data_IF_321479262284
#
_entry.id   IF_321479262284
#
_cell.length_a   1.000
_cell.length_b   1.000
_cell.length_c   1.000
_cell.angle_alpha   90.00
_cell.angle_beta   90.00
_cell.angle_gamma   90.00
#
_symmetry.space_group_name_H-M   'P 1'
#
loop_
_entity.id
_entity.type
_entity.pdbx_description
1 polymer ?
#
# COMPACT_ATOMS: atom_id res chain seq x y z
N UNK A 1 16.56 63.32 -159.85
CA UNK A 1 15.56 63.82 -158.78
C UNK A 1 14.80 65.06 -159.29
N UNK A 2 13.65 65.26 -158.97
CA UNK A 2 13.17 67.14 -159.12
C UNK A 2 13.39 67.55 -158.32
N UNK A 3 14.14 68.79 -158.14
CA UNK A 3 14.00 69.91 -157.23
C UNK A 3 12.94 70.31 -156.79
N UNK A 4 12.67 69.90 -155.18
CA UNK A 4 11.38 70.70 -154.77
C UNK A 4 11.61 71.85 -154.49
N UNK A 5 11.43 72.65 -155.32
CA UNK A 5 11.26 74.33 -155.47
C UNK A 5 10.51 74.87 -153.55
N UNK A 6 11.02 75.40 -152.70
CA UNK A 6 10.61 75.71 -151.67
C UNK A 6 9.05 76.63 -151.83
N UNK A 7 8.13 75.90 -151.53
CA UNK A 7 7.15 77.06 -151.77
C UNK A 7 6.32 77.32 -150.78
N UNK A 8 6.59 78.83 -150.30
CA UNK A 8 6.10 79.63 -149.19
C UNK A 8 5.05 80.18 -149.83
N UNK A 9 4.03 79.96 -148.31
CA UNK A 9 2.40 80.66 -148.64
C UNK A 9 3.13 82.14 -147.96
N UNK A 10 2.28 82.99 -148.05
CA UNK A 10 2.43 84.39 -147.86
C UNK A 10 1.07 84.03 -147.02
N UNK A 11 1.41 84.48 -145.64
CA UNK A 11 0.55 84.05 -144.59
C UNK A 11 0.35 85.44 -143.45
N UNK A 12 -0.38 85.97 -143.17
CA UNK A 12 -0.06 87.66 -142.14
C UNK A 12 0.36 87.02 -140.80
N UNK A 13 1.21 87.63 -140.49
CA UNK A 13 1.75 88.05 -139.10
C UNK A 13 1.22 87.70 -137.58
N UNK A 14 -0.48 87.74 -138.14
CA UNK A 14 -1.60 87.31 -136.83
C UNK A 14 -2.07 86.19 -137.08
N UNK A 15 -2.10 85.15 -138.76
CA UNK A 15 -2.36 84.02 -138.42
C UNK A 15 -1.27 83.35 -138.07
N UNK A 16 -0.50 83.84 -138.44
CA UNK A 16 1.74 82.74 -138.10
C UNK A 16 1.30 82.71 -136.51
N UNK A 17 0.99 83.70 -135.63
CA UNK A 17 0.80 84.15 -134.48
C UNK A 17 -0.44 82.85 -133.84
N UNK A 18 -2.03 83.18 -134.21
CA UNK A 18 -2.87 82.43 -133.77
C UNK A 18 -2.37 80.74 -133.93
N UNK A 19 -1.69 80.23 -134.86
CA UNK A 19 -1.23 79.21 -135.67
C UNK A 19 -0.19 78.50 -134.83
N UNK A 20 0.92 79.60 -133.95
CA UNK A 20 1.97 78.77 -132.95
C UNK A 20 1.03 78.58 -132.35
N UNK A 21 0.19 79.71 -131.52
CA UNK A 21 -0.51 79.20 -130.06
C UNK A 21 -1.39 78.12 -130.73
N UNK A 22 -2.05 77.72 -131.23
CA UNK A 22 -2.85 76.37 -131.47
C UNK A 22 -1.69 75.49 -130.98
N UNK A 23 -0.68 75.20 -131.70
CA UNK A 23 0.34 74.25 -131.93
C UNK A 23 0.93 74.00 -130.52
N UNK A 24 1.16 75.44 -129.65
CA UNK A 24 1.91 75.50 -128.23
C UNK A 24 0.97 75.00 -127.67
N UNK A 25 -0.65 75.37 -127.31
CA UNK A 25 -1.88 74.49 -126.54
C UNK A 25 -2.24 72.99 -126.42
N UNK A 26 -1.96 72.44 -128.33
CA UNK A 26 -1.85 71.20 -127.78
C UNK A 26 -0.60 70.02 -127.81
N UNK A 27 0.48 70.98 -127.88
CA UNK A 27 1.53 70.09 -127.69
C UNK A 27 2.37 69.76 -128.76
N UNK A 28 1.96 70.14 -129.81
CA UNK A 28 2.63 70.22 -131.32
C UNK A 28 3.73 70.88 -132.06
N UNK A 29 4.39 70.61 -132.72
CA UNK A 29 5.44 71.11 -133.57
C UNK A 29 4.91 71.53 -134.84
N UNK A 30 5.62 72.63 -135.63
CA UNK A 30 4.74 73.06 -136.10
C UNK A 30 4.34 72.25 -137.64
N UNK A 31 4.72 70.71 -137.42
CA UNK A 31 4.52 70.37 -138.95
C UNK A 31 3.14 69.14 -138.33
N UNK A 32 3.58 68.75 -136.64
CA UNK A 32 2.48 67.81 -136.54
C UNK A 32 1.07 68.80 -135.65
N UNK A 33 1.14 70.26 -136.26
CA UNK A 33 0.31 70.97 -136.08
C UNK A 33 -0.18 71.67 -137.23
N UNK A 34 0.22 71.49 -138.08
CA UNK A 34 -0.31 72.04 -140.21
C UNK A 34 -0.60 70.12 -139.79
N UNK A 35 -0.12 69.37 -140.00
CA UNK A 35 -0.73 68.09 -140.44
C UNK A 35 -2.40 67.74 -139.14
N UNK A 36 -2.47 67.66 -138.19
CA UNK A 36 -3.55 68.35 -137.28
C UNK A 36 -4.50 68.87 -137.70
N UNK A 37 -4.40 70.18 -138.09
CA UNK A 37 -5.03 70.97 -139.24
C UNK A 37 -5.48 70.51 -140.11
N UNK A 38 -4.78 70.09 -141.04
CA UNK A 38 -4.76 69.22 -142.68
C UNK A 38 -5.53 68.15 -142.44
N UNK A 39 -5.43 67.21 -141.07
CA UNK A 39 -6.93 66.08 -140.77
C UNK A 39 -7.80 66.14 -140.45
N UNK A 40 -8.10 67.81 -139.72
CA UNK A 40 -8.87 68.58 -139.25
C UNK A 40 -9.81 68.99 -140.16
N UNK A 41 -9.60 69.48 -141.50
CA UNK A 41 -9.94 69.93 -142.89
C UNK A 41 -10.33 68.81 -144.06
N UNK A 42 -9.57 67.65 -143.28
CA UNK A 42 -10.02 66.61 -144.20
C UNK A 42 -11.06 65.65 -143.34
N UNK A 43 -11.02 65.83 -142.31
CA UNK A 43 -12.46 65.21 -141.36
C UNK A 43 -13.79 66.30 -141.91
N UNK A 44 -13.55 67.78 -142.05
CA UNK A 44 -14.32 68.35 -142.37
C UNK A 44 -14.85 68.33 -143.42
N UNK A 45 -14.17 67.94 -144.67
CA UNK A 45 -14.86 67.83 -145.91
C UNK A 45 -15.17 66.12 -145.86
N UNK A 46 -15.16 65.52 -145.12
CA UNK A 46 -15.41 63.69 -144.97
C UNK A 46 -16.56 63.82 -144.02
N UNK A 47 -16.90 65.07 -143.35
CA UNK A 47 -18.43 65.33 -142.71
C UNK A 47 -19.39 65.94 -143.47
N UNK A 48 -18.76 67.06 -143.82
CA UNK A 48 -19.72 67.12 -145.57
C UNK A 48 -19.87 66.19 -146.72
N UNK A 49 -19.24 65.16 -146.68
CA UNK A 49 -19.70 64.32 -148.00
C UNK A 49 -20.46 63.44 -147.65
N UNK A 50 -20.61 63.00 -146.26
CA UNK A 50 -21.17 62.10 -145.50
C UNK A 50 -22.77 62.67 -144.51
N UNK A 51 -23.72 62.97 -145.85
CA UNK A 51 -25.10 63.84 -145.43
C UNK A 51 -25.46 62.35 -144.49
N UNK A 52 -25.83 61.32 -145.53
CA UNK A 52 -26.42 60.59 -144.95
C UNK A 52 -26.12 59.39 -143.88
N UNK A 53 -24.94 59.36 -142.95
CA UNK A 53 -24.46 58.33 -142.00
C UNK A 53 -24.00 58.93 -140.56
N UNK A 54 -24.96 60.16 -140.39
CA UNK A 54 -24.77 60.83 -139.22
C UNK A 54 -25.70 60.42 -138.12
N UNK A 55 -26.32 59.07 -137.90
CA UNK A 55 -27.38 58.77 -137.42
C UNK A 55 -26.19 56.95 -136.88
N UNK A 56 -25.74 56.48 -137.59
CA UNK A 56 -24.53 55.57 -137.79
C UNK A 56 -23.31 55.78 -136.75
N UNK A 57 -22.68 57.25 -137.32
CA UNK A 57 -21.80 57.62 -136.48
C UNK A 57 -21.84 57.66 -135.06
N UNK A 58 -23.61 58.75 -134.55
CA UNK A 58 -23.83 58.43 -133.07
C UNK A 58 -24.13 57.76 -132.81
N UNK A 59 -24.49 56.30 -132.86
CA UNK A 59 -24.53 55.04 -132.59
C UNK A 59 -23.45 54.77 -132.19
N UNK A 60 -22.85 54.67 -133.22
CA UNK A 60 -21.20 54.22 -132.70
C UNK A 60 -20.60 55.02 -131.53
N UNK A 61 -20.38 56.17 -131.11
CA UNK A 61 -20.17 57.01 -130.14
C UNK A 61 -20.67 56.59 -129.23
N UNK A 62 -22.27 56.42 -129.32
CA UNK A 62 -22.66 56.18 -128.20
C UNK A 62 -22.73 54.57 -127.55
N UNK A 63 -22.25 53.62 -128.58
CA UNK A 63 -21.92 52.13 -128.65
C UNK A 63 -20.27 52.32 -127.60
N UNK A 64 -19.27 53.21 -128.23
CA UNK A 64 -17.69 53.53 -126.84
C UNK A 64 -18.50 53.80 -125.91
N UNK A 65 -19.10 54.97 -125.65
CA UNK A 65 -19.49 55.47 -124.27
C UNK A 65 -20.13 54.53 -123.64
N UNK A 66 -21.14 53.41 -123.82
CA UNK A 66 -21.50 52.58 -123.30
C UNK A 66 -20.50 51.03 -122.58
N UNK A 67 -19.70 51.09 -123.78
CA UNK A 67 -18.37 49.89 -123.67
C UNK A 67 -17.53 50.50 -122.32
N UNK A 68 -16.95 52.05 -123.00
CA UNK A 68 -16.08 52.71 -121.70
C UNK A 68 -16.65 52.83 -120.16
N UNK A 69 -18.50 53.05 -120.20
CA UNK A 69 -18.79 53.55 -118.79
C UNK A 69 -18.74 51.14 -118.44
N UNK A 70 -19.15 50.51 -118.97
CA UNK A 70 -19.16 49.47 -118.31
C UNK A 70 -17.56 48.92 -118.06
N UNK A 71 -16.86 49.64 -118.59
CA UNK A 71 -15.46 48.97 -118.34
C UNK A 71 -15.33 50.18 -117.16
N UNK A 72 -15.08 51.50 -117.01
CA UNK A 72 -14.60 51.77 -115.76
C UNK A 72 -15.85 51.31 -114.63
N UNK A 73 -17.18 51.02 -114.78
CA UNK A 73 -17.91 50.10 -113.36
C UNK A 73 -17.47 49.01 -113.50
N UNK A 74 -16.65 48.20 -114.33
CA UNK A 74 -16.11 47.19 -113.94
C UNK A 74 -14.63 47.08 -112.95
N UNK A 75 -13.97 48.14 -113.58
CA UNK A 75 -12.48 48.71 -112.79
C UNK A 75 -13.21 48.95 -111.04
N UNK A 76 -14.09 49.87 -111.33
CA UNK A 76 -15.03 50.62 -109.64
C UNK A 76 -15.30 49.31 -109.14
N UNK A 77 -16.03 48.28 -109.60
CA UNK A 77 -16.83 47.36 -108.93
C UNK A 77 -15.45 46.12 -108.51
N UNK A 78 -14.39 46.25 -109.19
CA UNK A 78 -13.18 45.31 -108.46
C UNK A 78 -12.68 46.16 -107.85
N UNK A 79 -12.18 47.54 -107.91
CA UNK A 79 -11.38 48.10 -106.70
C UNK A 79 -12.48 47.88 -105.56
N UNK A 80 -14.08 48.45 -105.13
CA UNK A 80 -14.27 48.33 -104.22
C UNK A 80 -14.64 47.05 -103.88
N UNK A 81 -14.47 45.95 -104.80
CA UNK A 81 -15.03 44.29 -104.23
C UNK A 81 -13.32 44.16 -103.26
N UNK A 82 -12.33 44.44 -104.00
CA UNK A 82 -10.75 44.19 -103.73
C UNK A 82 -10.52 44.86 -102.30
N UNK A 83 -11.23 46.69 -101.74
CA UNK A 83 -11.20 46.94 -100.63
C UNK A 83 -12.08 46.58 -99.32
N UNK A 84 -13.05 46.12 -99.62
CA UNK A 84 -13.66 45.49 -99.09
C UNK A 84 -12.72 44.19 -98.66
N UNK A 85 -12.33 43.19 -99.43
CA UNK A 85 -11.97 42.14 -98.95
C UNK A 85 -10.42 42.45 -98.29
N UNK A 86 -9.87 43.12 -98.21
CA UNK A 86 -8.68 43.58 -97.53
C UNK A 86 -8.83 44.37 -96.26
N UNK A 87 -10.35 44.85 -96.18
CA UNK A 87 -10.93 45.28 -94.79
C UNK A 87 -11.37 44.03 -94.34
N UNK A 88 -11.88 43.16 -94.79
CA UNK A 88 -12.51 41.87 -94.02
C UNK A 88 -11.57 41.06 -93.62
N UNK A 89 -10.60 40.53 -94.69
CA UNK A 89 -8.79 40.47 -93.51
C UNK A 89 -8.19 41.02 -92.78
N UNK A 90 -8.17 41.94 -93.12
CA UNK A 90 -7.14 43.01 -91.75
C UNK A 90 -8.10 42.81 -90.51
N UNK A 91 -9.68 43.05 -90.39
CA UNK A 91 -10.59 42.64 -89.64
C UNK A 91 -10.21 40.99 -88.75
N UNK A 92 -10.31 40.25 -90.10
CA UNK A 92 -10.07 38.88 -88.87
C UNK A 92 -8.53 38.49 -88.83
N UNK A 93 -7.82 39.10 -89.41
CA UNK A 93 -6.25 39.24 -88.79
C UNK A 93 -6.17 39.41 -87.19
N UNK A 94 -6.44 40.63 -87.46
CA UNK A 94 -6.28 41.55 -85.95
C UNK A 94 -7.17 41.09 -84.90
N UNK A 95 -8.40 40.13 -85.34
CA UNK A 95 -9.58 39.35 -84.13
C UNK A 95 -8.43 38.21 -84.01
N UNK A 96 -7.82 37.66 -84.67
CA UNK A 96 -7.20 36.44 -84.55
C UNK A 96 -5.74 37.02 -83.91
N UNK A 97 -5.17 37.81 -83.77
CA UNK A 97 -3.78 38.12 -83.47
C UNK A 97 -4.41 38.73 -81.74
N UNK A 98 -5.72 39.28 -81.57
CA UNK A 98 -5.88 39.73 -80.00
C UNK A 98 -6.43 38.19 -79.70
N UNK A 99 -6.83 37.49 -80.16
CA UNK A 99 -7.61 35.98 -79.79
C UNK A 99 -5.68 35.30 -79.27
N UNK A 100 -5.00 35.69 -80.38
CA UNK A 100 -3.96 34.61 -79.40
C UNK A 100 -2.85 34.95 -78.44
N UNK A 101 -3.16 36.72 -78.45
CA UNK A 101 -2.77 37.04 -77.25
C UNK A 101 -3.08 37.07 -76.33
N UNK A 102 -4.63 36.76 -76.10
CA UNK A 102 -5.62 36.94 -74.61
C UNK A 102 -5.46 35.30 -74.62
N UNK A 103 -5.03 34.12 -75.56
CA UNK A 103 -4.92 33.02 -75.12
C UNK A 103 -3.51 32.42 -74.73
N UNK A 104 -2.63 33.32 -75.12
CA UNK A 104 -1.05 33.56 -74.38
C UNK A 104 -0.92 33.99 -73.18
N UNK A 105 -1.33 35.02 -72.75
CA UNK A 105 -1.78 35.88 -71.58
C UNK A 105 -2.71 34.97 -70.23
N UNK A 106 -3.03 34.10 -70.97
CA UNK A 106 -3.95 33.06 -69.78
C UNK A 106 -2.96 31.90 -69.60
N UNK A 107 -2.57 31.42 -71.21
CA UNK A 107 -1.65 30.45 -70.95
C UNK A 107 -0.35 30.29 -69.33
N UNK A 108 0.07 31.91 -69.81
CA UNK A 108 1.46 32.11 -68.83
C UNK A 108 0.60 32.15 -66.81
N UNK A 109 -0.90 32.84 -66.78
CA UNK A 109 -1.65 32.81 -65.87
C UNK A 109 -1.73 31.57 -65.31
N UNK A 110 -2.29 30.88 -66.17
CA UNK A 110 -2.67 29.17 -65.74
C UNK A 110 -1.01 28.48 -65.26
N UNK A 111 0.12 28.97 -66.11
CA UNK A 111 1.73 28.47 -65.54
C UNK A 111 1.88 28.78 -64.49
N UNK A 112 1.54 30.05 -63.97
CA UNK A 112 2.09 30.45 -62.43
C UNK A 112 1.53 30.15 -61.71
N UNK A 113 0.11 29.67 -61.93
CA UNK A 113 -0.75 29.13 -60.75
C UNK A 113 -0.64 28.18 -60.52
N UNK A 114 -0.47 26.82 -61.66
CA UNK A 114 0.18 25.82 -60.97
C UNK A 114 1.88 25.38 -61.13
N UNK A 115 2.70 26.40 -61.11
CA UNK A 115 3.91 26.23 -60.22
C UNK A 115 3.72 26.66 -58.80
N UNK A 116 2.83 27.98 -58.25
CA UNK A 116 2.13 27.85 -57.18
C UNK A 116 1.20 26.95 -56.59
N UNK A 117 0.37 25.87 -57.12
CA UNK A 117 -0.43 25.19 -56.44
C UNK A 117 1.09 23.76 -56.19
N UNK A 118 1.71 23.73 -56.59
CA UNK A 118 3.48 22.73 -56.83
C UNK A 118 3.78 22.90 -55.76
N UNK A 119 3.96 24.52 -55.18
CA UNK A 119 4.95 24.80 -54.53
C UNK A 119 4.71 24.99 -52.90
N UNK A 120 3.01 25.35 -53.44
CA UNK A 120 1.92 25.06 -51.95
C UNK A 120 2.19 23.44 -51.88
N UNK A 121 1.90 22.91 -52.20
CA UNK A 121 1.76 21.06 -52.23
C UNK A 121 2.51 20.52 -51.55
N UNK A 122 4.38 21.09 -51.96
CA UNK A 122 5.15 20.78 -51.43
C UNK A 122 5.34 21.40 -49.99
N UNK A 123 4.77 22.21 -49.99
CA UNK A 123 4.71 22.83 -48.48
C UNK A 123 4.22 22.01 -47.52
N UNK A 124 3.17 21.40 -47.64
CA UNK A 124 2.22 21.11 -47.04
C UNK A 124 2.41 19.48 -46.83
N UNK A 125 3.12 18.72 -47.75
CA UNK A 125 3.79 17.58 -47.79
C UNK A 125 4.85 17.34 -47.03
N UNK A 126 5.53 18.57 -46.40
CA UNK A 126 6.88 18.76 -45.47
C UNK A 126 6.64 19.11 -44.36
N UNK A 127 4.97 19.86 -43.60
CA UNK A 127 4.65 19.97 -42.47
C UNK A 127 4.18 18.77 -42.39
N UNK A 128 3.49 18.12 -43.50
CA UNK A 128 2.75 16.36 -43.01
C UNK A 128 3.64 15.50 -42.43
N UNK A 129 4.92 15.64 -43.24
CA UNK A 129 6.22 14.81 -42.08
C UNK A 129 6.76 15.32 -40.94
N UNK A 130 6.53 16.52 -40.59
CA UNK A 130 7.41 16.96 -39.60
C UNK A 130 6.13 16.79 -38.42
N UNK A 131 4.44 16.99 -38.69
CA UNK A 131 3.72 16.61 -37.63
C UNK A 131 3.71 15.12 -37.06
N UNK A 132 4.05 14.08 -38.53
CA UNK A 132 3.72 12.61 -38.34
C UNK A 132 5.01 12.32 -37.71
N UNK A 133 5.92 13.13 -37.77
CA UNK A 133 7.31 12.73 -36.40
C UNK A 133 6.89 13.15 -35.24
N UNK A 134 6.63 14.17 -35.17
CA UNK A 134 5.83 15.10 -33.52
C UNK A 134 4.66 14.02 -32.96
N UNK A 135 3.74 13.40 -34.09
CA UNK A 135 3.04 12.14 -33.48
C UNK A 135 3.03 11.36 -33.12
N UNK A 136 4.51 10.77 -33.59
CA UNK A 136 5.48 9.40 -33.31
C UNK A 136 5.79 9.83 -31.66
N UNK A 137 6.62 10.62 -31.49
CA UNK A 137 7.34 11.16 -30.44
C UNK A 137 6.02 10.73 -29.17
N UNK A 138 4.95 11.97 -29.46
CA UNK A 138 4.06 12.01 -28.46
C UNK A 138 2.89 10.69 -28.41
N UNK A 139 3.03 9.51 -29.20
CA UNK A 139 2.82 8.31 -28.94
C UNK A 139 3.74 7.34 -27.95
N UNK A 140 4.96 7.59 -28.11
CA UNK A 140 6.16 7.61 -27.54
C UNK A 140 6.31 7.80 -25.78
N UNK A 141 6.16 8.81 -25.61
CA UNK A 141 5.66 9.30 -24.42
C UNK A 141 4.80 8.96 -23.87
N UNK A 142 3.43 8.99 -23.93
CA UNK A 142 2.70 8.18 -23.98
C UNK A 142 2.69 7.09 -23.32
N UNK A 143 3.27 5.99 -24.41
CA UNK A 143 3.84 4.82 -23.99
C UNK A 143 4.44 4.34 -22.59
N UNK A 144 5.25 4.93 -22.30
CA UNK A 144 6.02 5.38 -21.20
C UNK A 144 5.66 5.74 -20.14
N UNK A 145 4.65 6.95 -20.15
CA UNK A 145 3.79 7.45 -19.19
C UNK A 145 3.12 6.46 -18.16
N UNK A 146 2.22 5.37 -19.33
CA UNK A 146 1.16 4.23 -19.25
C UNK A 146 2.14 3.14 -18.12
N UNK A 147 2.90 2.96 -18.79
CA UNK A 147 4.23 1.50 -17.78
C UNK A 147 4.19 2.26 -16.59
N UNK A 148 4.85 4.07 -16.30
CA UNK A 148 4.63 4.71 -15.13
C UNK A 148 3.95 4.53 -14.38
N UNK A 149 2.57 4.60 -14.71
CA UNK A 149 1.04 4.91 -14.21
C UNK A 149 0.93 2.94 -13.78
N UNK A 150 1.33 2.22 -15.03
CA UNK A 150 1.09 0.15 -14.43
C UNK A 150 2.06 0.40 -12.96
N UNK A 151 3.41 0.85 -12.94
CA UNK A 151 4.45 0.43 -11.91
C UNK A 151 3.95 1.34 -10.38
N UNK A 152 3.29 2.66 -10.48
CA UNK A 152 2.53 2.90 -9.78
C UNK A 152 1.43 2.86 -8.90
N UNK A 153 0.57 2.04 -9.69
CA UNK A 153 -0.79 1.88 -9.47
C UNK A 153 -0.28 -0.28 -8.58
N UNK A 154 0.71 -1.05 -9.18
CA UNK A 154 1.32 -1.86 -8.36
C UNK A 154 2.31 -1.77 -6.95
N UNK A 155 2.85 -0.52 -7.15
CA UNK A 155 3.22 -0.02 -5.70
C UNK A 155 2.12 0.27 -4.83
N UNK A 156 0.97 1.15 -5.29
CA UNK A 156 -0.38 1.16 -4.54
C UNK A 156 -0.74 -0.40 -4.11
N UNK A 157 -1.00 -1.21 -4.26
CA UNK A 157 -1.55 -2.09 -4.59
C UNK A 157 -0.81 -2.86 -3.39
N UNK A 158 0.78 -2.34 -2.98
CA UNK A 158 1.77 -3.34 -2.58
C UNK A 158 1.61 -2.86 -1.30
N UNK A 159 1.16 -1.34 -1.55
CA UNK A 159 1.04 -0.15 -0.20
C UNK A 159 0.30 -0.74 0.88
N UNK A 160 -1.23 -0.65 0.18
CA UNK A 160 -2.37 -1.02 0.97
C UNK A 160 -2.56 -2.65 1.31
N UNK A 161 -1.36 -3.84 0.99
CA UNK A 161 -1.94 -4.78 1.67
C UNK A 161 -0.81 -4.74 2.35
N UNK A 162 0.41 -4.15 2.86
CA UNK A 162 0.78 -3.79 3.84
C UNK A 162 0.25 -2.90 5.03
N UNK A 163 -0.97 -2.10 4.61
CA UNK A 163 -1.65 -1.62 5.36
C UNK A 163 -2.20 -2.21 6.46
N UNK A 164 -2.92 -3.27 5.71
CA UNK A 164 -3.69 -4.18 6.38
C UNK A 164 -2.92 -5.15 6.92
N UNK A 165 -1.96 -5.56 6.70
CA UNK A 165 -0.94 -6.18 7.51
C UNK A 165 -0.22 -5.67 9.03
N UNK A 166 -0.15 -4.48 8.53
CA UNK A 166 -0.16 -3.46 10.01
C UNK A 166 -0.99 -2.84 10.87
N UNK A 167 -2.41 -3.71 10.10
CA UNK A 167 -3.51 -3.19 11.10
C UNK A 167 -3.66 -4.64 11.59
N UNK A 168 -3.53 -5.83 11.14
CA UNK A 168 -3.21 -7.05 11.75
C UNK A 168 -1.96 -7.33 13.08
N UNK A 169 -0.72 -6.46 13.04
CA UNK A 169 -0.11 -6.53 13.66
C UNK A 169 -0.69 -5.60 15.40
N UNK A 170 -1.15 -4.79 14.66
CA UNK A 170 -1.72 -3.24 15.73
C UNK A 170 -2.73 -4.27 16.62
N UNK A 171 -3.71 -5.05 15.71
CA UNK A 171 -4.63 -5.59 16.81
C UNK A 171 -4.04 -6.40 17.70
N UNK A 172 -3.64 -7.35 17.17
CA UNK A 172 -2.33 -8.88 17.49
C UNK A 172 -1.89 -8.06 19.09
N UNK A 173 -1.21 -6.66 19.07
CA UNK A 173 -0.39 -6.32 19.81
C UNK A 173 -1.30 -5.51 20.80
N UNK A 174 -2.58 -5.08 20.59
CA UNK A 174 -3.85 -4.85 21.63
C UNK A 174 -4.06 -6.25 22.60
N UNK A 175 -4.21 -7.45 21.73
CA UNK A 175 -4.65 -8.47 22.70
C UNK A 175 -3.44 -9.07 23.71
N UNK A 176 -2.39 -9.01 22.79
CA UNK A 176 -0.94 -8.91 23.64
C UNK A 176 -0.69 -7.77 25.23
N UNK A 177 -1.28 -7.27 25.40
CA UNK A 177 -1.51 -5.96 25.95
C UNK A 177 -2.41 -6.51 26.75
N UNK A 178 -3.58 -7.06 26.47
CA UNK A 178 -5.05 -7.76 27.50
C UNK A 178 -4.01 -8.75 28.30
N UNK A 179 -3.75 -9.93 27.58
CA UNK A 179 -3.26 -11.05 28.30
C UNK A 179 -2.20 -10.72 29.08
N UNK A 180 -1.03 -9.56 28.79
CA UNK A 180 -0.17 -9.45 29.73
C UNK A 180 -0.65 -8.53 31.12
N UNK A 181 -1.90 -7.78 31.37
CA UNK A 181 -2.50 -7.34 32.03
C UNK A 181 -3.57 -8.08 32.78
N UNK A 182 -3.90 -9.15 32.29
CA UNK A 182 -4.42 -10.71 33.21
C UNK A 182 -3.44 -11.60 33.56
N UNK A 183 -2.49 -11.34 32.79
CA UNK A 183 -1.09 -12.22 33.60
C UNK A 183 -0.78 -11.69 34.98
N UNK A 184 -0.34 -10.32 35.02
CA UNK A 184 -0.47 -9.29 36.30
C UNK A 184 -1.12 -9.64 37.50
N UNK A 185 -2.98 -9.19 36.73
CA UNK A 185 -3.57 -9.95 38.16
C UNK A 185 -3.56 -11.23 38.66
N UNK A 186 -3.53 -11.99 37.81
CA UNK A 186 -3.15 -13.34 38.37
C UNK A 186 -2.05 -13.61 38.90
N UNK A 187 -1.01 -12.93 38.85
CA UNK A 187 0.30 -13.19 39.56
C UNK A 187 0.40 -12.38 40.71
N UNK A 188 -0.57 -11.49 41.01
CA UNK A 188 -1.01 -10.60 42.71
C UNK A 188 -1.82 -11.01 43.13
N UNK A 189 -3.24 -11.87 42.83
CA UNK A 189 -3.95 -13.04 43.49
C UNK A 189 -2.67 -13.93 43.92
N UNK A 190 -1.66 -14.55 43.66
CA UNK A 190 -0.93 -16.07 43.43
C UNK A 190 -0.27 -15.77 44.62
N UNK A 191 0.47 -14.04 44.86
CA UNK A 191 1.49 -13.54 45.64
C UNK A 191 0.67 -13.15 46.87
N UNK A 192 -0.85 -13.02 46.90
CA UNK A 192 -1.21 -12.79 48.11
C UNK A 192 -1.90 -13.95 48.76
N UNK A 193 -2.02 -15.15 47.68
CA UNK A 193 -2.45 -16.43 48.66
C UNK A 193 -1.36 -17.49 49.17
N UNK A 194 -0.14 -16.86 48.34
CA UNK A 194 1.54 -17.56 48.83
C UNK A 194 1.55 -16.73 50.17
N UNK A 195 1.03 -15.29 50.59
CA UNK A 195 1.51 -14.68 51.61
C UNK A 195 0.31 -15.25 52.58
N UNK A 196 -0.68 -15.80 52.63
CA UNK A 196 -1.84 -16.19 53.07
C UNK A 196 -0.98 -17.76 53.77
N UNK A 197 -0.96 -18.79 52.84
CA UNK A 197 -0.22 -19.97 52.91
C UNK A 197 0.91 -19.53 54.11
N UNK A 198 1.86 -18.80 53.96
CA UNK A 198 3.36 -18.77 54.67
C UNK A 198 2.50 -17.85 56.09
N UNK A 199 1.58 -17.36 56.32
CA UNK A 199 1.19 -16.89 57.41
C UNK A 199 0.83 -18.15 58.46
N UNK A 200 -0.15 -18.71 57.63
CA UNK A 200 -0.73 -20.30 58.05
C UNK A 200 0.13 -21.14 58.90
N UNK A 201 1.23 -21.24 57.54
CA UNK A 201 2.52 -22.35 58.29
C UNK A 201 3.16 -21.64 59.22
N UNK A 202 3.19 -20.32 59.50
CA UNK A 202 4.01 -19.49 60.71
C UNK A 202 3.36 -19.92 62.08
N UNK A 203 2.17 -19.50 61.77
CA UNK A 203 1.14 -20.20 62.75
C UNK A 203 1.03 -21.45 63.57
N UNK A 204 1.16 -22.52 62.41
CA UNK A 204 1.12 -23.63 62.68
C UNK A 204 2.36 -24.36 62.85
N UNK A 205 3.51 -23.52 62.82
CA UNK A 205 4.85 -23.86 63.58
C UNK A 205 4.93 -23.14 65.17
N UNK A 206 4.05 -22.12 64.94
CA UNK A 206 4.14 -21.21 66.42
C UNK A 206 3.38 -22.39 67.69
N UNK A 207 2.07 -23.17 67.09
CA UNK A 207 1.43 -23.97 67.65
C UNK A 207 2.10 -25.57 68.06
N UNK A 208 2.59 -26.11 66.74
CA UNK A 208 3.95 -26.95 67.07
C UNK A 208 4.85 -26.72 68.14
N UNK A 209 5.22 -25.77 68.28
CA UNK A 209 6.28 -25.35 69.06
C UNK A 209 6.36 -25.18 70.27
N UNK A 210 4.87 -24.73 70.47
CA UNK A 210 4.00 -24.52 71.59
C UNK A 210 3.87 -25.92 72.70
N UNK A 211 3.26 -26.85 71.76
CA UNK A 211 2.65 -28.13 72.05
C UNK A 211 4.12 -29.24 72.28
N UNK A 212 5.16 -28.21 71.91
CA UNK A 212 6.71 -29.75 72.20
C UNK A 212 7.10 -28.81 73.49
N UNK A 213 6.91 -27.71 73.32
CA UNK A 213 7.20 -27.35 75.16
C UNK A 213 6.39 -27.48 76.26
N UNK A 214 5.03 -27.79 75.78
CA UNK A 214 4.45 -28.65 76.94
C UNK A 214 4.17 -29.91 77.44
N UNK A 215 4.33 -30.63 75.58
CA UNK A 215 5.26 -32.09 76.52
C UNK A 215 6.25 -32.26 77.34
N UNK A 216 6.95 -31.51 76.86
CA UNK A 216 8.65 -31.39 77.72
C UNK A 216 8.44 -31.16 78.97
N UNK A 217 7.09 -30.15 79.18
CA UNK A 217 6.52 -29.45 80.75
C UNK A 217 6.18 -31.08 81.41
N UNK A 218 5.35 -31.64 80.75
CA UNK A 218 4.51 -32.39 81.09
C UNK A 218 5.62 -33.52 81.58
N UNK A 219 6.59 -34.23 80.01
CA UNK A 219 7.34 -34.99 80.72
C UNK A 219 8.25 -35.18 82.00
N UNK A 220 8.76 -33.46 82.48
CA UNK A 220 9.56 -33.59 83.31
C UNK A 220 8.84 -34.08 84.60
N UNK A 221 7.66 -33.22 84.50
CA UNK A 221 6.44 -33.49 85.84
C UNK A 221 6.78 -35.23 86.20
N UNK A 222 6.04 -35.80 85.08
CA UNK A 222 5.89 -37.15 85.55
C UNK A 222 7.60 -37.86 86.04
N UNK A 223 8.71 -37.24 85.30
CA UNK A 223 9.83 -37.86 85.70
C UNK A 223 10.04 -37.40 87.34
N UNK A 224 9.59 -36.39 87.86
CA UNK A 224 9.44 -35.57 89.25
C UNK A 224 8.75 -36.52 89.99
N UNK A 225 7.70 -36.95 89.38
CA UNK A 225 6.56 -37.65 90.53
C UNK A 225 6.98 -38.89 90.15
N UNK A 226 7.56 -39.46 89.41
CA UNK A 226 8.35 -41.07 89.30
C UNK A 226 9.46 -40.74 90.70
N UNK A 227 10.79 -39.72 90.51
CA UNK A 227 11.40 -39.76 91.65
C UNK A 227 10.78 -39.87 92.72
N UNK A 228 9.53 -39.27 92.94
CA UNK A 228 9.31 -38.93 94.25
C UNK A 228 8.57 -40.29 94.87
N UNK A 229 7.84 -40.92 93.74
CA UNK A 229 7.58 -42.81 94.56
C UNK A 229 8.23 -43.28 94.74
N UNK A 230 9.59 -43.10 94.25
CA UNK A 230 10.94 -43.93 94.68
C UNK A 230 11.35 -43.73 95.85
N UNK A 231 11.37 -42.13 96.11
CA UNK A 231 11.36 -42.09 97.42
C UNK A 231 10.66 -42.48 98.23
N UNK A 232 9.39 -42.56 98.11
CA UNK A 232 8.34 -42.41 98.71
C UNK A 232 8.09 -44.54 99.04
N UNK A 233 8.87 -45.18 98.49
CA UNK A 233 9.03 -46.38 98.35
C UNK A 233 9.92 -46.78 99.38
N UNK A 234 11.05 -46.15 99.06
CA UNK A 234 12.19 -46.23 100.02
C UNK A 234 12.17 -46.10 101.29
N UNK A 235 11.09 -44.78 101.78
CA UNK A 235 10.86 -44.52 103.06
C UNK A 235 10.02 -45.74 104.04
N UNK A 236 8.85 -46.01 102.79
CA UNK A 236 7.80 -47.33 103.16
C UNK A 236 8.73 -48.18 103.79
N UNK A 237 9.93 -48.73 102.88
CA UNK A 237 10.72 -49.66 103.26
C UNK A 237 11.33 -49.74 104.20
N UNK A 238 12.09 -48.31 104.71
CA UNK A 238 12.81 -48.07 105.58
C UNK A 238 12.16 -48.33 106.91
N UNK A 239 10.68 -47.71 106.82
CA UNK A 239 9.61 -47.22 108.08
C UNK A 239 9.44 -49.01 108.40
N UNK A 240 8.81 -50.07 107.54
CA UNK A 240 8.76 -51.44 107.64
C UNK A 240 9.95 -52.10 108.20
N UNK A 241 11.36 -51.73 108.10
CA UNK A 241 12.52 -52.36 108.53
C UNK A 241 12.58 -51.81 110.12
N UNK A 242 12.80 -50.68 110.29
CA UNK A 242 12.16 -50.29 111.97
C UNK A 242 10.89 -50.69 112.50
N UNK A 243 9.85 -50.68 112.12
CA UNK A 243 9.12 -51.17 112.27
C UNK A 243 8.92 -52.45 112.63
N UNK A 244 9.60 -53.80 112.15
CA UNK A 244 10.26 -54.85 112.34
C UNK A 244 11.33 -55.45 113.25
N UNK A 245 12.18 -54.56 113.47
CA UNK A 245 13.08 -54.27 114.37
C UNK A 245 12.45 -54.06 115.68
N UNK A 246 11.22 -52.86 115.96
CA UNK A 246 11.08 -52.84 117.07
C UNK A 246 10.21 -53.85 117.52
N UNK A 247 9.71 -54.49 116.72
CA UNK A 247 8.42 -56.02 117.00
C UNK A 247 9.15 -57.22 117.54
N UNK A 248 10.43 -56.65 116.75
CA UNK A 248 11.92 -58.12 117.01
C UNK A 248 12.24 -57.58 118.28
N UNK A 249 12.73 -56.66 118.81
CA UNK A 249 12.83 -55.76 120.34
C UNK A 249 11.85 -56.78 120.78
N UNK A 250 10.52 -55.84 121.07
CA UNK A 250 9.49 -56.21 122.18
C UNK A 250 9.40 -57.48 122.27
N UNK A 251 9.54 -58.41 121.09
CA UNK A 251 9.22 -59.92 121.28
C UNK A 251 10.70 -60.55 122.12
N UNK A 252 11.70 -60.00 121.99
CA UNK A 252 12.64 -60.23 122.90
C UNK A 252 13.20 -59.92 124.64
N UNK A 253 12.04 -58.24 124.29
CA UNK A 253 12.47 -58.15 125.63
C UNK A 253 11.01 -59.20 126.43
N UNK A 254 9.96 -59.24 126.06
CA UNK A 254 9.08 -59.84 126.08
C UNK A 254 9.33 -61.57 126.72
N UNK A 255 10.18 -62.11 125.74
CA UNK A 255 10.51 -63.12 125.92
C UNK A 255 11.57 -63.19 127.23
N UNK A 256 12.60 -62.34 127.76
CA UNK A 256 13.29 -62.26 128.76
C UNK A 256 12.25 -61.76 129.87
N UNK A 257 11.66 -61.40 129.90
CA UNK A 257 10.52 -61.02 131.07
C UNK A 257 9.81 -62.03 131.43
N UNK A 258 9.19 -63.59 130.40
CA UNK A 258 8.75 -64.24 130.54
C UNK A 258 9.40 -65.30 131.82
N UNK A 259 10.78 -65.07 130.97
CA UNK A 259 11.94 -66.24 131.38
C UNK A 259 12.49 -65.74 133.02
N UNK A 260 12.83 -64.28 133.15
CA UNK A 260 12.67 -63.55 134.57
C UNK A 260 11.88 -64.28 135.68
N UNK A 261 10.04 -63.98 134.82
CA UNK A 261 9.19 -64.22 135.68
C UNK A 261 9.03 -66.23 136.04
N UNK A 262 9.47 -66.89 135.14
CA UNK A 262 9.69 -68.05 134.91
C UNK A 262 10.52 -68.06 136.14
N UNK A 263 11.86 -67.91 135.92
CA UNK A 263 13.14 -67.61 136.92
C UNK A 263 12.39 -67.99 138.43
N UNK A 264 11.87 -66.59 138.43
CA UNK A 264 11.26 -66.37 139.87
C UNK A 264 9.78 -67.27 140.53
N UNK A 265 9.27 -67.52 139.75
CA UNK A 265 8.19 -68.59 140.21
C UNK A 265 9.03 -70.05 140.49
N UNK A 266 9.90 -70.13 139.42
CA UNK A 266 11.09 -71.65 139.64
C UNK A 266 11.52 -71.53 141.61
N UNK A 267 12.23 -69.77 141.39
CA UNK A 267 12.87 -69.87 143.06
C UNK A 267 11.73 -69.91 144.40
N UNK A 268 10.51 -69.52 143.83
CA UNK A 268 9.27 -68.99 144.94
C UNK A 268 8.98 -70.70 145.07
N UNK A 269 8.90 -71.96 143.87
CA UNK A 269 8.47 -73.23 144.44
C UNK A 269 9.61 -73.86 145.28
N UNK A 270 10.88 -73.43 144.67
CA UNK A 270 11.87 -74.09 145.37
C UNK A 270 11.65 -73.79 146.81
N UNK A 271 11.84 -72.48 147.17
CA UNK A 271 11.52 -72.07 148.36
C UNK A 271 10.33 -72.69 148.95
N UNK A 272 9.02 -72.85 148.80
CA UNK A 272 8.35 -73.53 149.05
C UNK A 272 8.10 -75.21 149.14
N UNK A 273 8.96 -75.38 148.48
CA UNK A 273 9.69 -77.01 148.56
C UNK A 273 10.90 -76.79 149.35
N UNK A 274 11.82 -76.43 149.62
CA UNK A 274 12.59 -76.38 151.16
C UNK A 274 11.62 -76.15 152.37
N UNK A 275 10.89 -75.26 152.05
CA UNK A 275 10.07 -75.03 153.46
C UNK A 275 8.87 -76.55 153.91
N UNK A 276 8.68 -77.17 152.68
CA UNK A 276 7.77 -78.30 152.86
C UNK A 276 8.83 -79.13 153.20
N UNK A 277 9.62 -79.43 152.92
CA UNK A 277 11.35 -80.37 153.02
C UNK A 277 11.51 -79.85 154.79
N UNK A 278 11.75 -78.71 155.44
CA UNK A 278 11.87 -78.38 156.44
C UNK A 278 11.19 -78.56 157.43
N UNK A 279 9.57 -78.71 157.02
CA UNK A 279 8.30 -79.32 157.74
C UNK A 279 8.64 -80.61 158.34
N UNK A 280 8.89 -81.27 156.73
CA UNK A 280 8.95 -83.00 156.67
C UNK A 280 9.98 -83.36 157.48
N UNK A 281 10.99 -82.20 157.94
CA UNK A 281 12.17 -82.52 158.52
C UNK A 281 12.06 -82.31 160.82
N UNK A 282 11.23 -81.17 160.62
CA UNK A 282 10.89 -80.85 161.98
C UNK A 282 9.37 -81.77 162.34
N UNK A 283 8.96 -82.70 161.24
CA UNK A 283 7.71 -83.53 162.21
C UNK A 283 8.96 -85.32 162.17
N UNK A 284 9.86 -85.63 161.71
CA UNK A 284 11.24 -86.72 161.43
C UNK A 284 11.70 -86.15 162.72
N UNK A 285 12.07 -84.57 163.20
CA UNK A 285 12.94 -84.27 164.39
C UNK A 285 11.85 -84.60 165.67
N UNK A 286 10.26 -84.49 165.63
CA UNK A 286 9.52 -84.59 167.04
C UNK A 286 8.93 -86.46 167.12
N UNK A 287 9.10 -87.36 165.70
CA UNK A 287 9.08 -88.56 166.10
C UNK A 287 10.30 -88.76 166.56
N UNK A 288 11.42 -88.32 166.13
CA UNK A 288 12.86 -89.06 166.68
C UNK A 288 12.96 -88.17 168.48
N UNK A 289 12.04 -87.54 168.52
CA UNK A 289 12.23 -86.94 170.16
C UNK A 289 11.21 -87.64 171.11
N UNK A 290 10.30 -88.13 170.45
CA UNK A 290 9.06 -88.99 171.05
C UNK A 290 9.51 -90.48 171.16
N UNK A 291 10.78 -90.80 170.71
CA UNK A 291 11.81 -92.04 170.68
C UNK A 291 13.09 -92.18 171.95
N UNK A 292 12.84 -90.63 172.05
CA UNK A 292 13.50 -91.38 173.39
C UNK A 292 13.53 -90.83 174.25
N UNK A 293 11.84 -90.36 174.71
CA UNK A 293 10.82 -90.41 175.87
C UNK A 293 10.79 -92.03 176.63
N UNK A 294 11.76 -92.83 175.71
CA UNK A 294 10.86 -94.16 176.68
C UNK A 294 12.02 -94.87 177.99
N UNK A 295 12.39 -93.83 178.40
CA UNK A 295 13.02 -94.37 179.31
C UNK A 295 12.94 -93.77 180.92
N UNK A 296 12.33 -93.68 181.84
CA UNK A 296 11.95 -93.79 183.34
C UNK A 296 10.78 -92.05 183.17
N UNK A 297 10.08 -92.67 183.94
CA UNK A 297 8.56 -93.45 184.88
C UNK A 297 7.26 -92.14 184.80
N UNK A 298 6.78 -93.22 184.65
CA UNK A 298 5.43 -94.23 185.18
C UNK A 298 4.64 -93.01 186.55
N UNK A 299 3.20 -93.23 186.91
CA UNK A 299 1.83 -93.89 185.79
C UNK A 299 0.67 -93.34 186.14
N UNK A 300 -0.36 -93.42 185.43
CA UNK A 300 -1.54 -93.94 185.55
C UNK A 300 -3.14 -93.38 184.59
N UNK A 301 -3.41 -94.37 183.76
CA UNK A 301 -4.48 -94.87 183.50
C UNK A 301 -5.70 -93.54 183.16
N UNK A 302 -6.83 -94.33 181.93
CA UNK A 302 -8.23 -93.91 181.61
C UNK A 302 -8.40 -92.86 181.02
N UNK A 303 -9.69 -92.81 179.69
CA UNK A 303 -10.43 -93.88 179.29
C UNK A 303 -10.96 -92.83 178.26
N UNK A 304 -12.03 -93.94 177.18
CA UNK A 304 -12.91 -93.66 176.67
C UNK A 304 -13.00 -92.65 175.10
N UNK A 305 -13.95 -92.71 174.16
CA UNK A 305 -14.96 -93.42 173.54
C UNK A 305 -14.75 -93.35 172.04
N UNK A 306 -15.43 -93.98 171.65
CA UNK A 306 -16.35 -94.20 170.65
C UNK A 306 -16.64 -93.03 169.69
N UNK A 307 -17.58 -93.85 168.47
CA UNK A 307 -18.48 -93.42 167.42
C UNK A 307 -18.56 -92.30 166.48
N UNK A 308 -18.97 -92.64 165.29
CA UNK A 308 -20.32 -92.11 164.39
C UNK A 308 -20.02 -90.74 163.80
N UNK A 309 -21.00 -90.79 163.30
CA UNK A 309 -21.52 -89.69 162.34
C UNK A 309 -21.36 -88.48 162.16
#
# INVERSE_FOLDING_TARGET
MADIKATSFRVSDEDIAKFKEFADKEGYNQAEAFKSIMQTVEMAKAKNMIKDRAKEVEVFQDTINNLMSYFLNSLNVNQTSEERIREELSQELQTKDNTISTMYDQLQEVKAENKALKDNTKELNDNIKVINEEVKKLNNDILDKNKNIDKLNSNNDLLQENLQEYKKYKDNYKNLENELEQLKAEHEELKDINNKLNNDNKQLNDKIKNDSDMIEFYKNNIAELKGNIDIYKADIKTSESKYNQELSNIKAENTKALQEQLKKSELEFKEKLDFELQKKQLEMDKLKNELDHTKKSSPRASATKNNNK
#
